data_IF_849712968612
#
_entry.id   IF_849712968612
#
_cell.length_a   1.000
_cell.length_b   1.000
_cell.length_c   1.000
_cell.angle_alpha   90.00
_cell.angle_beta   90.00
_cell.angle_gamma   90.00
#
_symmetry.space_group_name_H-M   'P 1'
#
loop_
_entity.id
_entity.type
_entity.pdbx_description
1 polymer ?
#
# COMPACT_ATOMS: atom_id res chain seq x y z
N UNK A 1 9.73 15.70 3.42
CA UNK A 1 10.36 15.72 2.05
C UNK A 1 10.96 14.83 2.45
N UNK A 2 10.95 13.85 1.32
CA UNK A 2 12.27 12.27 1.09
C UNK A 2 12.86 12.86 0.26
N UNK A 3 14.44 12.99 0.53
CA UNK A 3 15.46 12.96 -0.05
C UNK A 3 15.60 13.97 -1.60
N UNK A 4 14.87 15.72 -1.18
CA UNK A 4 14.31 16.20 -2.26
C UNK A 4 13.06 16.42 -2.80
N UNK A 5 12.28 15.01 -2.72
CA UNK A 5 10.42 14.60 -2.74
C UNK A 5 9.97 15.33 -2.16
N UNK A 6 8.77 15.76 -2.15
CA UNK A 6 7.28 15.49 -1.63
C UNK A 6 7.19 14.67 -1.74
N UNK A 7 6.07 14.03 -0.69
CA UNK A 7 5.70 12.47 -0.77
C UNK A 7 6.13 12.01 -1.68
N UNK A 8 7.73 11.66 -2.30
CA UNK A 8 8.93 10.25 -2.47
C UNK A 8 8.83 9.16 -1.19
N UNK A 9 9.28 8.09 -1.85
CA UNK A 9 10.27 7.06 -1.29
C UNK A 9 10.99 6.70 -1.48
N UNK A 10 11.82 6.24 -0.78
CA UNK A 10 13.64 6.32 -0.46
C UNK A 10 13.74 4.25 -0.25
N UNK A 11 14.65 3.79 -1.22
CA UNK A 11 14.53 2.55 -1.06
C UNK A 11 16.59 2.13 -0.35
N UNK A 12 16.99 2.02 0.31
CA UNK A 12 18.31 1.71 0.28
C UNK A 12 18.78 0.40 0.80
N UNK A 13 19.95 -0.06 -0.52
CA UNK A 13 20.25 -1.22 -0.54
C UNK A 13 21.50 -1.44 -0.41
N UNK A 14 22.48 -2.23 -0.07
CA UNK A 14 23.73 -2.25 0.08
C UNK A 14 24.78 -2.01 -0.87
N UNK A 15 24.50 -1.76 -1.86
CA UNK A 15 25.04 -1.42 -3.25
C UNK A 15 24.53 0.04 -3.70
N UNK A 16 23.85 0.66 -3.15
CA UNK A 16 22.96 1.85 -3.64
C UNK A 16 21.72 2.48 -2.86
N UNK A 17 21.14 3.20 -4.10
CA UNK A 17 19.65 3.81 -3.26
C UNK A 17 19.29 4.27 -4.50
N UNK A 18 17.51 4.03 -4.35
CA UNK A 18 16.62 4.09 -5.31
C UNK A 18 15.64 5.38 -4.53
N UNK A 19 15.40 6.59 -5.48
CA UNK A 19 14.64 7.74 -4.92
C UNK A 19 13.95 7.92 -5.60
N UNK A 20 12.69 7.36 -5.47
CA UNK A 20 11.48 7.86 -6.64
C UNK A 20 10.20 8.76 -5.80
N UNK A 21 10.46 10.40 -6.64
CA UNK A 21 9.19 11.15 -6.35
C UNK A 21 7.86 10.75 -7.01
N UNK A 22 6.62 11.14 -6.11
CA UNK A 22 5.47 10.80 -6.70
C UNK A 22 4.93 11.25 -7.83
N UNK A 23 5.74 12.49 -8.54
CA UNK A 23 5.20 13.10 -9.85
C UNK A 23 6.50 13.36 -10.76
N UNK A 24 7.79 13.31 -9.81
CA UNK A 24 8.59 13.62 -10.38
C UNK A 24 9.74 12.52 -11.02
N UNK A 25 9.03 11.21 -10.85
CA UNK A 25 9.97 10.64 -11.50
C UNK A 25 10.62 9.54 -10.59
N UNK A 26 12.12 9.04 -10.90
CA UNK A 26 13.20 8.78 -10.28
C UNK A 26 14.51 8.55 -10.47
N UNK A 27 15.22 8.18 -9.41
CA UNK A 27 16.88 8.26 -9.50
C UNK A 27 17.33 7.30 -8.81
N UNK A 28 18.41 6.94 -9.84
CA UNK A 28 19.15 5.23 -8.95
C UNK A 28 20.50 5.66 -8.53
N UNK A 29 21.05 5.31 -7.58
CA UNK A 29 22.38 5.87 -7.49
C UNK A 29 22.96 4.12 -7.26
N UNK A 30 24.43 4.14 -7.26
CA UNK A 30 24.99 3.27 -7.21
C UNK A 30 26.02 3.69 -5.83
N UNK A 31 27.13 2.81 -5.51
CA UNK A 31 28.22 2.89 -4.26
C UNK A 31 28.38 4.53 -4.48
N UNK A 32 29.06 5.30 -3.58
CA UNK A 32 29.43 6.49 -3.14
C UNK A 32 28.59 7.66 -3.59
N UNK A 33 27.38 7.03 -3.70
CA UNK A 33 26.14 7.85 -4.02
C UNK A 33 26.38 8.39 -5.87
N UNK A 34 26.92 7.67 -7.14
CA UNK A 34 27.41 7.95 -8.11
C UNK A 34 25.64 7.56 -8.55
N UNK A 35 25.18 8.88 -9.17
CA UNK A 35 24.03 8.64 -10.09
C UNK A 35 24.22 7.78 -11.29
N UNK A 36 23.30 6.59 -11.01
CA UNK A 36 23.79 5.27 -12.76
C UNK A 36 22.12 5.69 -13.73
N UNK A 37 21.22 5.81 -13.39
CA UNK A 37 20.21 6.27 -14.04
C UNK A 37 18.78 7.11 -13.71
N UNK A 38 18.35 7.75 -14.39
CA UNK A 38 17.23 8.70 -13.82
C UNK A 38 16.04 8.70 -14.88
N UNK A 39 14.84 8.91 -14.30
CA UNK A 39 13.33 8.99 -15.63
C UNK A 39 12.60 10.34 -14.64
N UNK A 40 12.99 11.57 -15.39
CA UNK A 40 12.00 12.38 -14.81
C UNK A 40 10.27 12.13 -15.92
N UNK A 41 9.43 11.57 -15.55
CA UNK A 41 8.39 11.26 -16.14
C UNK A 41 7.51 11.26 -15.31
N UNK A 42 5.96 12.20 -15.81
CA UNK A 42 5.09 12.40 -14.43
C UNK A 42 4.19 11.23 -14.24
N UNK A 43 3.28 10.98 -13.71
CA UNK A 43 2.79 9.79 -13.41
C UNK A 43 1.07 9.71 -14.86
N UNK A 44 1.59 8.79 -16.01
CA UNK A 44 0.93 8.38 -16.77
C UNK A 44 -0.71 7.58 -16.48
N UNK A 45 -2.07 8.66 -16.57
CA UNK A 45 -3.14 8.63 -16.08
C UNK A 45 -3.66 7.31 -17.28
N UNK A 46 -3.46 8.21 -18.05
CA UNK A 46 -3.82 7.23 -19.66
C UNK A 46 -3.12 5.37 -19.35
N UNK A 47 -2.54 4.86 -18.98
CA UNK A 47 -2.32 3.79 -19.11
C UNK A 47 -3.33 3.03 -18.12
N UNK A 48 -3.40 3.91 -17.06
CA UNK A 48 -4.29 3.59 -16.04
C UNK A 48 -5.20 2.85 -16.17
N UNK A 49 -6.28 4.13 -17.09
CA UNK A 49 -7.14 3.36 -17.69
C UNK A 49 -8.11 2.69 -18.69
N UNK A 50 -6.93 2.50 -19.91
CA UNK A 50 -6.61 1.37 -20.25
C UNK A 50 -6.21 0.48 -19.88
N UNK A 51 -6.00 -0.02 -18.59
CA UNK A 51 -5.36 -1.23 -18.23
C UNK A 51 -6.86 -1.44 -17.37
N UNK A 52 -7.38 -0.82 -16.90
CA UNK A 52 -9.01 -0.79 -16.32
C UNK A 52 -9.98 -1.03 -17.49
N UNK A 53 -10.13 -0.34 -18.71
CA UNK A 53 -10.93 -0.63 -19.74
C UNK A 53 -10.80 -2.44 -20.12
N UNK A 54 -9.45 -2.94 -20.42
CA UNK A 54 -8.99 -4.59 -21.07
C UNK A 54 -9.59 -4.61 -19.67
N UNK A 55 -9.40 -4.84 -18.64
CA UNK A 55 -9.66 -5.63 -17.53
C UNK A 55 -11.11 -5.84 -17.77
N UNK A 56 -12.00 -4.82 -18.09
CA UNK A 56 -13.46 -5.13 -18.40
C UNK A 56 -13.59 -5.85 -19.35
N UNK A 57 -12.60 -5.89 -20.65
CA UNK A 57 -13.30 -6.59 -21.66
C UNK A 57 -12.79 -7.74 -21.45
N UNK A 58 -12.36 -7.92 -20.31
CA UNK A 58 -11.18 -9.51 -20.48
C UNK A 58 -10.46 -9.74 -21.15
N UNK A 59 -9.44 -8.45 -21.23
CA UNK A 59 -8.00 -8.42 -22.62
C UNK A 59 -6.84 -8.37 -21.18
N UNK A 60 -7.28 -8.01 -20.39
CA UNK A 60 -5.97 -7.90 -19.10
C UNK A 60 -6.38 -8.21 -17.73
N UNK A 61 -5.14 -8.65 -17.23
CA UNK A 61 -5.70 -8.61 -15.53
C UNK A 61 -5.62 -7.32 -15.31
N UNK A 62 -6.13 -6.73 -14.10
CA UNK A 62 -6.27 -5.59 -13.59
C UNK A 62 -4.44 -5.41 -12.38
N UNK A 63 -3.68 -4.61 -13.07
CA UNK A 63 -2.50 -4.16 -12.10
C UNK A 63 -2.80 -3.85 -10.84
N UNK A 64 -4.21 -3.37 -10.27
CA UNK A 64 -5.18 -3.40 -8.96
C UNK A 64 -5.71 -4.26 -8.51
N UNK A 65 -5.40 -5.61 -8.46
CA UNK A 65 -6.35 -6.24 -7.94
C UNK A 65 -7.46 -5.91 -6.79
N UNK A 66 -8.38 -6.39 -6.53
CA UNK A 66 -8.66 -6.06 -5.29
C UNK A 66 -8.41 -7.14 -4.08
N UNK A 67 -7.38 -8.09 -4.13
CA UNK A 67 -6.71 -8.57 -3.52
C UNK A 67 -5.65 -7.83 -2.84
N UNK A 68 -4.81 -6.85 -3.68
CA UNK A 68 -3.92 -5.97 -3.36
C UNK A 68 -4.43 -4.73 -2.95
N UNK A 69 -5.51 -4.09 -3.09
CA UNK A 69 -6.81 -2.99 -2.33
C UNK A 69 -6.95 -3.40 -1.06
N UNK A 70 -7.17 -4.56 -0.83
CA UNK A 70 -7.49 -5.54 0.92
C UNK A 70 -6.49 -5.46 1.47
N UNK A 71 -5.21 -5.43 1.20
CA UNK A 71 -3.87 -5.48 1.89
C UNK A 71 -3.24 -4.56 2.09
N UNK A 72 -3.26 -3.49 0.84
CA UNK A 72 -2.75 -2.02 1.43
C UNK A 72 -3.74 -1.31 2.25
N UNK A 73 -5.51 -1.43 2.30
CA UNK A 73 -6.28 -1.30 3.06
C UNK A 73 -6.18 -1.50 4.39
N UNK A 74 -6.18 -2.76 4.68
CA UNK A 74 -5.52 -3.59 5.76
C UNK A 74 -4.12 -2.78 6.85
N UNK A 75 -2.71 -2.03 6.11
CA UNK A 75 -1.85 -1.85 6.98
C UNK A 75 -2.63 -0.38 7.15
N UNK A 76 -3.27 0.66 6.40
CA UNK A 76 -3.16 1.61 7.37
C UNK A 76 -4.57 1.23 8.25
N UNK A 77 -5.53 0.45 8.42
CA UNK A 77 -6.07 -0.04 9.39
C UNK A 77 -5.17 -0.28 10.53
N UNK A 78 -4.65 -1.05 10.58
CA UNK A 78 -3.19 -1.50 11.38
C UNK A 78 -2.65 -0.03 11.83
N UNK A 79 -2.60 0.39 11.62
CA UNK A 79 -1.52 1.60 11.75
C UNK A 79 -2.34 2.27 12.53
N UNK A 80 -3.67 2.49 12.03
CA UNK A 80 -4.59 2.95 13.17
C UNK A 80 -5.06 2.48 14.19
N UNK A 81 -5.25 1.49 14.36
CA UNK A 81 -5.88 0.64 15.42
C UNK A 81 -4.17 0.82 16.41
N UNK A 82 -2.91 0.61 16.06
CA UNK A 82 -2.14 0.73 16.87
C UNK A 82 -1.28 2.02 17.45
N UNK A 83 -1.99 3.19 16.70
CA UNK A 83 -1.94 4.56 17.49
C UNK A 83 -3.21 4.08 18.28
N UNK A 84 -4.50 4.16 18.13
CA UNK A 84 -5.15 3.86 19.47
C UNK A 84 -5.31 3.10 20.40
N UNK A 85 -4.54 2.05 20.02
CA UNK A 85 -4.53 1.41 21.33
C UNK A 85 -2.84 1.55 22.21
N UNK A 86 -1.88 2.48 21.30
CA UNK A 86 -0.91 2.97 21.71
C UNK A 86 0.27 1.11 21.93
N UNK A 87 0.05 0.89 21.18
CA UNK A 87 0.98 -0.96 20.88
C UNK A 87 1.79 -1.23 20.00
N UNK A 88 2.33 -1.97 19.90
CA UNK A 88 3.05 -3.02 18.41
C UNK A 88 1.76 -3.62 18.58
N UNK A 89 1.61 -3.99 17.08
CA UNK A 89 0.54 -5.20 16.54
C UNK A 89 1.43 -6.04 16.08
N UNK A 90 0.62 -7.59 16.62
CA UNK A 90 1.41 -8.33 15.78
C UNK A 90 0.29 -9.67 15.18
N UNK A 91 0.16 -9.24 13.85
CA UNK A 91 -1.17 -9.51 13.06
C UNK A 91 -0.55 -11.26 12.75
N UNK A 92 -1.52 -11.82 11.70
CA UNK A 92 -1.59 -13.02 11.71
C UNK A 92 -2.28 -12.36 10.10
N UNK A 93 -1.36 -13.17 9.10
CA UNK A 93 -2.13 -12.34 7.63
C UNK A 93 -2.85 -13.38 7.22
N UNK A 94 -3.17 -14.51 7.52
CA UNK A 94 -3.40 -15.85 7.56
C UNK A 94 -5.20 -15.97 7.91
N UNK A 95 -4.76 -15.66 9.06
CA UNK A 95 -6.98 -15.27 9.72
C UNK A 95 -6.64 -14.36 10.11
N UNK A 96 -5.93 -13.40 9.29
CA UNK A 96 -6.33 -11.56 9.84
C UNK A 96 -6.87 -11.01 11.07
N UNK A 97 -6.13 -11.54 12.19
CA UNK A 97 -6.37 -11.05 13.75
C UNK A 97 -4.73 -10.36 14.03
N UNK A 98 -5.13 -9.62 15.27
CA UNK A 98 -4.36 -9.19 16.09
C UNK A 98 -4.03 -10.28 17.03
N UNK A 99 -2.77 -10.75 17.00
CA UNK A 99 -2.65 -12.33 18.35
C UNK A 99 -2.19 -11.56 19.50
N UNK A 100 -1.44 -10.29 19.78
CA UNK A 100 -1.19 -9.75 20.77
C UNK A 100 -2.04 -8.87 21.64
N UNK A 101 -3.25 -8.67 21.20
CA UNK A 101 -3.99 -7.35 22.10
C UNK A 101 -4.75 -8.04 21.23
N UNK A 102 -6.45 -8.29 22.34
CA UNK A 102 -7.71 -8.19 21.87
C UNK A 102 -8.19 -7.37 22.55
N UNK A 103 -8.05 -6.06 23.38
CA UNK A 103 -8.84 -4.92 22.88
C UNK A 103 -8.60 -4.19 21.61
N UNK A 104 -7.10 -4.17 20.84
CA UNK A 104 -7.21 -4.25 19.37
C UNK A 104 -7.86 -5.20 18.45
N UNK A 105 -7.81 -6.16 18.72
CA UNK A 105 -8.56 -7.08 17.21
C UNK A 105 -9.81 -7.10 17.64
N UNK A 106 -10.45 -6.67 18.69
CA UNK A 106 -11.69 -5.95 18.78
C UNK A 106 -12.32 -4.94 17.65
N UNK A 107 -11.21 -4.23 17.45
CA UNK A 107 -11.18 -2.90 15.79
C UNK A 107 -10.75 -3.46 14.79
N UNK A 108 -10.60 -5.13 14.53
CA UNK A 108 -10.47 -5.13 13.18
C UNK A 108 -12.23 -4.94 12.30
N UNK A 109 -12.80 -5.81 13.06
CA UNK A 109 -14.10 -5.38 12.68
C UNK A 109 -15.32 -4.63 13.15
N UNK A 110 -16.30 -4.02 12.83
CA UNK A 110 -16.87 -3.31 12.60
C UNK A 110 -18.46 -3.90 13.24
N UNK A 111 -19.15 -3.28 14.64
CA UNK A 111 -20.35 -3.92 14.74
C UNK A 111 -21.20 -3.37 13.58
N UNK A 112 -22.02 -4.49 12.74
CA UNK A 112 -22.81 -3.61 11.76
C UNK A 112 -24.18 -3.88 12.64
N UNK A 113 -25.09 -2.80 12.04
CA UNK A 113 -26.12 -2.66 12.58
C UNK A 113 -27.44 -3.74 11.81
N UNK A 114 -28.50 -4.19 12.61
CA UNK A 114 -29.46 -5.07 12.02
C UNK A 114 -30.32 -4.68 11.17
N UNK A 115 -29.80 -4.85 9.42
CA UNK A 115 -30.68 -4.80 8.35
C UNK A 115 -30.15 -5.43 7.15
N UNK A 116 -31.46 -5.42 6.06
CA UNK A 116 -31.43 -6.50 5.25
C UNK A 116 -29.58 -6.21 4.52
N UNK A 117 -28.54 -5.58 4.78
CA UNK A 117 -28.06 -5.44 3.88
C UNK A 117 -26.09 -5.82 4.87
N UNK A 118 -26.36 -6.47 6.39
CA UNK A 118 -25.54 -7.14 6.75
C UNK A 118 -24.95 -8.22 6.37
N UNK A 119 -23.38 -8.09 6.10
CA UNK A 119 -22.55 -8.74 5.67
C UNK A 119 -22.57 -10.23 6.48
N UNK A 120 -22.83 -11.27 6.14
CA UNK A 120 -23.01 -12.42 7.16
C UNK A 120 -21.38 -12.74 6.25
N UNK A 121 -20.54 -12.90 7.62
CA UNK A 121 -19.23 -13.31 7.84
C UNK A 121 -19.48 -15.06 7.32
N UNK A 122 -18.62 -15.53 6.44
CA UNK A 122 -17.76 -16.40 5.81
C UNK A 122 -17.92 -17.26 6.76
#
# INVERSE_FOLDING_TARGET
>A
VQEGYENGSAWYGTQGMLIMGHTQGWRLYGPRNKLIEERTRGVDVGLHHQNFFDSIRGKATPNASIEVGHRAATIVHLANIAARTRGVLEFDPQTEQITNNESANALIQRTYRVHWATPKLG
#
